data_IF_760118650945
#
_entry.id   IF_760118650945
#
_cell.length_a   1.000
_cell.length_b   1.000
_cell.length_c   1.000
_cell.angle_alpha   90.00
_cell.angle_beta   90.00
_cell.angle_gamma   90.00
#
_symmetry.space_group_name_H-M   'P 1'
#
loop_
_entity.id
_entity.type
_entity.pdbx_description
1 polymer ?
#
# COMPACT_ATOMS: atom_id res chain seq x y z
N UNK A 1 -48.49 -36.52 15.60
CA UNK A 1 -49.44 -35.37 16.45
C UNK A 1 -48.37 -34.26 16.54
N UNK A 2 -49.77 -33.35 17.13
CA UNK A 2 -50.14 -31.77 16.65
C UNK A 2 -48.78 -31.51 18.17
N UNK A 3 -47.83 -30.14 18.15
CA UNK A 3 -46.88 -30.18 19.27
C UNK A 3 -48.13 -30.15 20.53
N UNK A 4 -49.17 -29.19 20.34
CA UNK A 4 -50.13 -29.45 21.45
C UNK A 4 -50.45 -30.92 22.56
N UNK A 5 -50.94 -31.86 21.17
CA UNK A 5 -50.48 -33.43 21.25
C UNK A 5 -49.59 -34.00 22.04
N UNK A 6 -48.41 -34.15 21.46
CA UNK A 6 -47.13 -34.07 21.68
C UNK A 6 -47.30 -33.48 23.83
N UNK A 7 -47.05 -32.23 23.88
CA UNK A 7 -47.01 -32.15 25.23
C UNK A 7 -48.32 -32.24 25.88
N UNK A 8 -49.35 -32.29 25.79
CA UNK A 8 -50.43 -33.00 26.30
C UNK A 8 -50.09 -34.16 27.32
N UNK A 9 -49.14 -35.32 26.95
CA UNK A 9 -48.25 -36.62 26.88
C UNK A 9 -48.15 -36.43 28.77
N UNK A 10 -49.28 -36.53 29.98
CA UNK A 10 -48.87 -36.56 30.61
C UNK A 10 -47.79 -37.39 31.82
N UNK A 11 -47.49 -38.40 31.27
CA UNK A 11 -46.56 -39.38 31.81
C UNK A 11 -45.76 -40.29 30.80
N UNK A 12 -44.89 -39.46 29.65
CA UNK A 12 -44.37 -39.98 28.73
C UNK A 12 -43.41 -40.85 29.22
N UNK A 13 -42.90 -42.09 28.67
CA UNK A 13 -41.99 -42.79 29.07
C UNK A 13 -40.28 -41.85 28.64
N UNK A 14 -39.34 -42.43 29.76
CA UNK A 14 -38.20 -42.42 29.09
C UNK A 14 -37.46 -42.62 27.19
N UNK A 15 -37.18 -42.03 26.61
CA UNK A 15 -36.83 -42.18 25.20
C UNK A 15 -38.19 -42.06 24.14
N UNK A 16 -39.40 -42.05 25.05
CA UNK A 16 -40.54 -42.31 23.71
C UNK A 16 -40.37 -41.36 22.79
N UNK A 17 -40.59 -42.09 21.32
CA UNK A 17 -40.23 -41.13 20.49
C UNK A 17 -41.53 -41.22 19.95
N UNK A 18 -41.99 -39.65 19.50
CA UNK A 18 -42.86 -39.08 18.37
C UNK A 18 -43.06 -38.61 17.39
N UNK A 19 -43.67 -38.12 16.25
CA UNK A 19 -43.38 -37.52 14.89
C UNK A 19 -44.51 -36.32 15.11
N UNK A 20 -43.59 -35.28 15.62
CA UNK A 20 -44.67 -33.94 15.65
C UNK A 20 -44.96 -33.43 14.30
N UNK A 21 -46.12 -33.30 14.00
CA UNK A 21 -46.69 -32.54 12.40
C UNK A 21 -46.65 -31.32 12.23
N UNK A 22 -46.47 -30.79 13.60
CA UNK A 22 -46.75 -29.17 13.40
C UNK A 22 -45.05 -28.65 12.71
N UNK A 23 -44.13 -29.59 13.54
CA UNK A 23 -42.72 -28.83 13.44
C UNK A 23 -42.33 -29.44 12.31
N UNK A 24 -42.70 -30.96 11.59
CA UNK A 24 -42.30 -31.71 10.97
C UNK A 24 -41.06 -32.42 11.71
N UNK A 25 -40.31 -32.94 12.85
CA UNK A 25 -39.62 -33.35 12.89
C UNK A 25 -40.01 -34.58 14.02
N UNK A 26 -38.82 -35.39 14.31
CA UNK A 26 -39.05 -36.60 15.30
C UNK A 26 -38.55 -35.63 16.70
N UNK A 27 -39.46 -36.33 17.66
CA UNK A 27 -39.33 -35.59 19.35
C UNK A 27 -38.79 -36.92 19.86
N UNK A 28 -37.95 -37.24 20.63
CA UNK A 28 -38.18 -38.02 22.22
C UNK A 28 -37.97 -37.48 23.36
N UNK A 29 -38.75 -38.25 24.18
CA UNK A 29 -38.50 -37.62 25.58
C UNK A 29 -37.59 -37.86 26.35
N UNK A 30 -36.78 -37.02 27.41
CA UNK A 30 -36.32 -37.02 28.45
C UNK A 30 -36.38 -36.80 29.89
N UNK A 31 -36.55 -37.75 30.34
CA UNK A 31 -37.34 -38.15 31.71
C UNK A 31 -36.07 -37.20 32.61
N UNK A 32 -35.22 -36.84 32.72
CA UNK A 32 -34.15 -36.75 33.72
C UNK A 32 -34.37 -34.81 33.37
N UNK A 33 -34.86 -34.30 32.47
CA UNK A 33 -35.08 -33.02 31.77
C UNK A 33 -36.30 -32.62 31.87
N UNK A 34 -37.21 -33.36 31.58
CA UNK A 34 -38.83 -33.35 31.26
C UNK A 34 -39.00 -32.70 30.22
N UNK A 35 -38.23 -32.96 28.99
CA UNK A 35 -38.08 -32.37 27.96
C UNK A 35 -38.30 -33.32 26.45
N UNK A 36 -38.48 -32.42 25.92
CA UNK A 36 -39.23 -33.16 24.32
C UNK A 36 -37.62 -32.82 23.51
N UNK A 37 -36.71 -33.36 22.96
CA UNK A 37 -35.47 -33.48 22.33
C UNK A 37 -35.99 -33.57 21.08
N UNK A 38 -35.46 -32.73 20.06
CA UNK A 38 -35.77 -33.13 18.64
C UNK A 38 -34.83 -34.31 18.78
N UNK A 39 -35.00 -35.04 17.58
CA UNK A 39 -34.11 -35.86 16.52
C UNK A 39 -33.83 -35.38 15.60
N UNK A 40 -32.52 -34.47 15.84
CA UNK A 40 -31.46 -33.80 14.39
C UNK A 40 -31.27 -34.77 13.68
N UNK A 41 -31.31 -34.97 12.34
CA UNK A 41 -29.70 -35.85 12.08
C UNK A 41 -28.73 -34.69 11.64
N UNK A 42 -28.19 -35.19 12.93
CA UNK A 42 -26.40 -34.55 12.89
C UNK A 42 -26.07 -34.57 14.58
N UNK A 43 -24.80 -34.70 14.30
CA UNK A 43 -24.26 -34.72 15.46
C UNK A 43 -23.57 -33.30 15.71
N UNK A 44 -24.33 -33.05 16.95
CA UNK A 44 -23.80 -31.31 18.11
C UNK A 44 -23.51 -31.15 17.18
N UNK A 45 -23.88 -29.62 16.40
CA UNK A 45 -23.09 -28.97 16.10
C UNK A 45 -22.34 -28.41 16.81
N UNK A 46 -21.48 -27.02 16.19
CA UNK A 46 -21.05 -26.11 16.42
C UNK A 46 -21.41 -25.58 17.43
N UNK A 47 -20.95 -25.39 19.22
CA UNK A 47 -22.09 -24.54 20.09
C UNK A 47 -21.98 -23.25 20.01
N UNK A 48 -20.74 -22.48 19.23
CA UNK A 48 -20.56 -21.51 18.57
C UNK A 48 -21.21 -20.77 17.38
N UNK A 49 -22.34 -21.31 17.09
CA UNK A 49 -22.95 -21.71 15.44
C UNK A 49 -24.21 -20.94 15.18
N UNK A 50 -24.72 -20.27 14.32
CA UNK A 50 -25.84 -19.81 13.89
C UNK A 50 -25.68 -19.58 12.26
N UNK A 51 -26.82 -20.08 11.86
CA UNK A 51 -27.01 -20.43 10.39
C UNK A 51 -28.43 -18.88 10.10
N UNK A 52 -28.63 -17.89 9.25
CA UNK A 52 -29.60 -17.23 8.87
C UNK A 52 -29.66 -17.34 7.72
N UNK A 53 -31.44 -17.74 6.93
CA UNK A 53 -31.89 -18.22 5.90
C UNK A 53 -32.26 -16.44 5.35
N UNK A 54 -32.51 -16.86 3.88
CA UNK A 54 -33.29 -15.74 3.13
C UNK A 54 -34.91 -15.90 3.73
N UNK A 55 -35.54 -16.98 4.23
CA UNK A 55 -36.59 -17.09 4.73
C UNK A 55 -36.70 -16.53 5.98
N UNK A 56 -35.61 -15.91 7.09
CA UNK A 56 -35.47 -15.98 8.55
C UNK A 56 -36.30 -14.50 8.52
N UNK A 57 -37.12 -14.89 9.67
CA UNK A 57 -37.33 -13.03 10.18
C UNK A 57 -36.14 -12.92 11.42
N UNK A 58 -35.65 -12.02 10.45
CA UNK A 58 -34.48 -11.31 11.45
C UNK A 58 -34.50 -10.94 12.89
N UNK A 59 -35.96 -10.35 13.23
CA UNK A 59 -36.05 -9.82 14.67
C UNK A 59 -36.37 -11.05 15.83
N UNK A 60 -36.78 -12.21 15.11
CA UNK A 60 -36.92 -13.17 15.65
C UNK A 60 -35.49 -14.01 15.98
N UNK A 61 -34.84 -14.60 14.83
CA UNK A 61 -33.44 -15.35 14.56
C UNK A 61 -32.83 -14.49 15.13
N UNK A 62 -32.44 -13.52 14.90
CA UNK A 62 -31.41 -12.47 15.45
C UNK A 62 -31.72 -11.51 17.00
N UNK A 63 -32.73 -12.25 17.76
CA UNK A 63 -33.47 -11.24 18.83
C UNK A 63 -32.58 -10.73 19.99
N UNK A 64 -31.80 -11.63 19.92
CA UNK A 64 -30.67 -11.54 21.05
C UNK A 64 -29.34 -10.50 20.88
N UNK A 65 -29.15 -10.87 19.45
CA UNK A 65 -28.11 -9.74 18.90
C UNK A 65 -28.26 -8.33 18.56
N UNK A 66 -30.25 -8.16 18.50
CA UNK A 66 -30.26 -7.16 18.10
C UNK A 66 -30.81 -6.17 19.47
N UNK A 67 -30.98 -7.23 21.06
CA UNK A 67 -31.09 -6.76 22.49
C UNK A 67 -29.90 -5.73 22.81
N UNK A 68 -28.70 -6.47 22.31
CA UNK A 68 -26.94 -6.59 22.72
C UNK A 68 -27.03 -5.10 22.04
N UNK A 69 -27.21 -5.05 20.50
CA UNK A 69 -27.13 -3.87 20.16
C UNK A 69 -27.81 -2.68 20.23
N UNK A 70 -28.50 -2.61 21.32
CA UNK A 70 -29.35 -1.40 22.00
C UNK A 70 -31.06 -1.47 21.16
N UNK A 71 -31.05 -2.53 20.32
CA UNK A 71 -32.06 -2.08 19.30
C UNK A 71 -32.32 -1.64 18.13
N UNK A 72 -30.82 -1.18 17.53
CA UNK A 72 -30.74 -0.48 15.87
C UNK A 72 -29.70 -0.83 15.42
N UNK A 73 -28.75 -1.85 15.77
CA UNK A 73 -28.19 -2.90 15.24
C UNK A 73 -27.94 -4.42 16.19
N UNK A 74 -27.34 -5.28 15.11
CA UNK A 74 -26.98 -6.54 15.57
C UNK A 74 -25.59 -6.69 16.15
N UNK A 75 -25.61 -7.18 17.11
CA UNK A 75 -24.29 -7.13 17.50
C UNK A 75 -24.09 -8.30 17.83
N UNK A 76 -23.36 -9.09 16.59
CA UNK A 76 -22.89 -10.39 16.79
C UNK A 76 -22.60 -10.69 18.19
N UNK A 77 -22.77 -12.35 18.72
CA UNK A 77 -21.52 -12.75 19.65
C UNK A 77 -20.23 -13.16 19.29
N UNK A 78 -19.41 -12.70 20.08
CA UNK A 78 -17.71 -12.92 19.77
C UNK A 78 -17.90 -14.46 19.53
N UNK A 79 -16.99 -14.23 19.08
CA UNK A 79 -16.21 -15.61 18.40
C UNK A 79 -17.27 -16.78 17.78
N UNK A 80 -18.28 -16.37 17.43
CA UNK A 80 -19.52 -17.40 17.01
C UNK A 80 -19.42 -17.33 15.59
N UNK A 81 -19.82 -18.41 15.11
CA UNK A 81 -20.05 -18.90 13.73
C UNK A 81 -21.17 -18.16 12.95
N UNK A 82 -21.43 -17.33 12.46
CA UNK A 82 -22.82 -16.72 11.58
C UNK A 82 -22.43 -17.16 9.74
N UNK A 83 -23.24 -18.18 9.80
CA UNK A 83 -23.75 -18.43 8.29
C UNK A 83 -24.67 -17.57 7.28
N UNK A 84 -24.47 -17.26 6.43
CA UNK A 84 -25.45 -16.50 5.55
C UNK A 84 -25.60 -17.85 4.97
N UNK A 85 -27.26 -18.26 4.37
CA UNK A 85 -27.85 -19.11 3.36
C UNK A 85 -28.82 -18.81 2.55
N UNK A 86 -28.14 -18.46 1.33
CA UNK A 86 -29.23 -17.10 0.03
C UNK A 86 -29.06 -15.91 0.26
N UNK A 87 -29.92 -15.24 -0.23
CA UNK A 87 -30.29 -14.09 -0.27
C UNK A 87 -30.76 -13.43 1.24
N UNK A 88 -30.03 -12.57 2.32
CA UNK A 88 -30.62 -12.09 3.45
C UNK A 88 -30.81 -10.34 3.36
N UNK A 89 -31.56 -10.05 3.22
CA UNK A 89 -31.70 -8.50 3.26
C UNK A 89 -32.23 -8.44 5.17
N UNK A 90 -30.93 -7.61 4.98
CA UNK A 90 -30.74 -6.61 6.60
C UNK A 90 -31.46 -5.46 6.68
N UNK A 91 -32.00 -5.20 8.04
CA UNK A 91 -32.46 -3.91 8.52
C UNK A 91 -32.33 -3.06 9.31
N UNK A 92 -30.99 -3.73 10.19
CA UNK A 92 -30.20 -2.87 10.61
C UNK A 92 -28.80 -3.46 10.24
N UNK A 93 -27.50 -2.09 10.44
CA UNK A 93 -26.39 -2.70 10.86
C UNK A 93 -26.19 -3.87 11.75
N UNK A 94 -24.85 -4.62 11.17
CA UNK A 94 -23.97 -6.01 11.75
C UNK A 94 -22.81 -5.01 11.94
N UNK A 95 -22.72 -5.31 13.41
CA UNK A 95 -21.41 -4.84 14.83
C UNK A 95 -20.78 -6.60 15.07
N UNK A 96 -20.07 -6.50 13.78
CA UNK A 96 -19.17 -8.08 13.68
C UNK A 96 -18.75 -8.13 15.22
N UNK A 97 -18.73 -7.54 16.36
CA UNK A 97 -17.99 -8.02 17.78
C UNK A 97 -16.93 -9.55 17.87
N UNK A 98 -15.90 -9.35 17.14
CA UNK A 98 -15.35 -10.49 16.58
C UNK A 98 -15.44 -11.68 16.80
N UNK A 99 -17.12 -11.61 15.71
CA UNK A 99 -17.81 -12.91 15.45
C UNK A 99 -17.25 -12.65 13.60
N UNK A 100 -17.20 -14.26 13.61
CA UNK A 100 -17.41 -14.94 11.67
C UNK A 100 -18.42 -14.87 10.99
N UNK A 101 -18.40 -14.62 10.04
CA UNK A 101 -19.75 -14.12 9.22
C UNK A 101 -19.15 -15.23 7.54
N UNK A 102 -19.97 -16.09 7.11
CA UNK A 102 -19.72 -17.09 5.92
C UNK A 102 -20.42 -16.74 5.31
N UNK A 103 -20.15 -16.99 3.82
CA UNK A 103 -21.09 -17.58 3.38
C UNK A 103 -20.29 -18.97 2.80
N UNK A 104 -21.02 -19.57 1.95
CA UNK A 104 -20.21 -21.44 1.38
C UNK A 104 -20.42 -20.56 -0.17
N UNK A 105 -21.51 -20.24 -0.73
CA UNK A 105 -21.59 -19.82 -2.30
C UNK A 105 -21.92 -18.59 -2.42
N UNK A 106 -20.76 -18.08 -2.74
CA UNK A 106 -20.95 -16.17 -3.38
C UNK A 106 -21.86 -16.02 -4.49
N UNK A 107 -22.39 -16.48 -5.44
CA UNK A 107 -23.55 -16.47 -6.09
C UNK A 107 -24.98 -16.32 -5.58
N UNK A 108 -24.90 -16.90 -4.56
CA UNK A 108 -26.33 -17.07 -3.28
C UNK A 108 -26.34 -16.80 -2.55
N UNK A 109 -25.53 -16.76 -1.67
CA UNK A 109 -25.24 -16.29 -0.19
C UNK A 109 -24.91 -14.71 -0.35
N UNK A 110 -26.09 -13.91 0.09
CA UNK A 110 -25.76 -12.57 -0.58
C UNK A 110 -26.19 -11.90 0.88
N UNK A 111 -25.48 -10.75 1.71
CA UNK A 111 -26.17 -9.76 2.33
C UNK A 111 -26.37 -8.59 1.85
N UNK A 112 -27.92 -8.54 2.00
CA UNK A 112 -27.99 -6.69 0.95
C UNK A 112 -28.80 -6.12 2.57
N UNK A 113 -28.11 -4.64 2.03
CA UNK A 113 -29.02 -3.56 2.91
C UNK A 113 -29.37 -2.07 1.95
N UNK A 114 -30.82 -2.17 1.68
CA UNK A 114 -31.02 -1.69 0.96
C UNK A 114 -31.16 0.22 1.41
N UNK A 115 -31.25 0.31 2.85
CA UNK A 115 -30.12 1.41 3.10
C UNK A 115 -29.56 1.45 4.56
N UNK A 116 -28.69 2.34 4.55
CA UNK A 116 -27.33 2.25 5.68
C UNK A 116 -26.25 1.57 5.17
N UNK A 117 -25.78 1.30 6.53
CA UNK A 117 -24.44 0.48 6.39
C UNK A 117 -24.40 -0.68 6.60
N UNK A 118 -23.98 -2.06 5.85
CA UNK A 118 -24.12 -3.63 6.25
C UNK A 118 -23.29 -3.42 7.67
N UNK A 119 -22.08 -3.49 7.49
CA UNK A 119 -20.92 -3.40 8.54
C UNK A 119 -20.77 -2.15 9.57
N UNK A 120 -20.98 -1.78 10.97
CA UNK A 120 -21.06 -0.49 11.42
C UNK A 120 -20.96 -0.99 13.10
N UNK A 121 -19.52 -0.59 13.61
CA UNK A 121 -18.90 -0.74 14.41
C UNK A 121 -17.41 -0.51 15.00
N UNK A 122 -17.15 -0.45 15.96
CA UNK A 122 -15.59 -0.15 16.50
C UNK A 122 -15.17 -1.74 16.72
N UNK A 123 -15.36 -2.86 16.27
CA UNK A 123 -15.07 -3.78 16.82
C UNK A 123 -14.77 -4.63 15.27
N UNK A 124 -14.03 -5.53 14.71
CA UNK A 124 -13.71 -6.52 13.63
C UNK A 124 -14.13 -7.88 14.24
N UNK A 125 -13.76 -8.62 13.10
CA UNK A 125 -14.19 -9.91 12.57
C UNK A 125 -13.16 -10.55 11.13
N UNK A 126 -14.10 -11.65 10.98
CA UNK A 126 -13.97 -12.58 10.04
C UNK A 126 -15.06 -12.22 9.28
N UNK A 127 -15.25 -12.01 7.64
CA UNK A 127 -16.04 -12.01 6.84
C UNK A 127 -15.50 -12.84 5.90
N UNK A 128 -16.17 -14.00 5.15
CA UNK A 128 -15.63 -14.57 3.86
C UNK A 128 -17.02 -15.10 3.12
N UNK A 129 -16.76 -15.33 1.72
CA UNK A 129 -17.52 -16.52 0.85
C UNK A 129 -18.71 -15.69 0.97
N UNK A 130 -19.05 -14.53 0.73
CA UNK A 130 -19.99 -13.67 0.78
C UNK A 130 -20.35 -12.37 -0.45
N UNK A 131 -21.56 -12.18 -1.09
CA UNK A 131 -22.04 -11.20 -1.98
C UNK A 131 -22.61 -10.07 -0.95
N UNK A 132 -21.57 -8.73 -1.25
CA UNK A 132 -22.41 -7.90 -0.61
C UNK A 132 -23.12 -6.76 -0.62
N UNK A 133 -24.06 -6.10 -0.76
CA UNK A 133 -24.80 -5.08 -1.51
C UNK A 133 -25.25 -4.00 -0.70
N UNK A 134 -24.74 -2.60 -0.43
CA UNK A 134 -25.66 -1.47 0.19
C UNK A 134 -25.65 -0.44 -0.67
N UNK A 135 -27.06 -0.30 -1.85
CA UNK A 135 -27.90 0.16 -2.30
C UNK A 135 -27.60 1.53 -2.09
N UNK A 136 -27.72 2.42 -0.78
CA UNK A 136 -28.00 3.21 -0.13
C UNK A 136 -27.49 3.23 0.97
N UNK A 137 -26.00 3.05 0.99
CA UNK A 137 -25.26 3.74 2.20
C UNK A 137 -24.18 3.24 2.20
N UNK A 138 -23.15 2.52 3.02
CA UNK A 138 -21.99 1.87 3.02
C UNK A 138 -21.75 0.36 3.08
N UNK A 139 -21.31 -0.93 2.37
CA UNK A 139 -20.59 -1.75 2.80
C UNK A 139 -19.98 -1.76 4.16
N UNK A 140 -18.75 -1.01 4.91
CA UNK A 140 -18.29 -0.52 5.78
C UNK A 140 -18.55 0.86 6.56
N UNK A 141 -18.90 1.05 7.76
CA UNK A 141 -18.51 2.04 8.53
C UNK A 141 -17.87 1.42 9.78
N UNK A 142 -16.92 1.45 9.35
CA UNK A 142 -16.26 0.59 10.70
C UNK A 142 -14.80 1.64 11.16
N UNK A 143 -14.78 2.03 12.39
CA UNK A 143 -13.88 2.92 13.50
C UNK A 143 -13.44 2.08 14.65
N UNK A 144 -12.32 1.57 14.58
CA UNK A 144 -11.44 0.77 15.24
C UNK A 144 -10.78 1.20 16.26
N UNK A 145 -10.09 -0.21 16.93
CA UNK A 145 -8.86 0.33 18.00
C UNK A 145 -7.60 -0.38 17.14
N UNK A 146 -6.22 0.19 17.77
CA UNK A 146 -4.79 -0.69 17.25
C UNK A 146 -5.41 -2.21 17.54
N UNK A 147 -6.17 -2.47 18.59
CA UNK A 147 -6.11 -3.83 18.97
C UNK A 147 -6.85 -4.98 18.38
N UNK A 148 -7.92 -4.27 17.63
CA UNK A 148 -8.72 -4.98 16.75
C UNK A 148 -8.36 -5.22 15.35
N UNK A 149 -8.50 -6.21 14.73
CA UNK A 149 -8.81 -7.13 13.42
C UNK A 149 -9.54 -7.37 12.58
N UNK A 150 -9.79 -6.87 11.36
CA UNK A 150 -10.65 -7.23 10.42
C UNK A 150 -9.95 -8.06 9.37
N UNK A 151 -10.59 -9.34 9.00
CA UNK A 151 -10.47 -10.24 7.85
C UNK A 151 -11.43 -10.22 6.88
N UNK A 152 -11.43 -9.67 5.88
CA UNK A 152 -12.29 -10.28 4.52
C UNK A 152 -11.58 -10.26 3.64
N UNK A 153 -12.27 -12.33 2.91
CA UNK A 153 -11.54 -12.56 2.15
C UNK A 153 -13.06 -13.51 1.19
N UNK A 154 -12.11 -13.88 -0.10
CA UNK A 154 -13.26 -14.83 -0.57
C UNK A 154 -14.71 -13.84 -1.42
N UNK A 155 -14.59 -12.69 -1.34
CA UNK A 155 -16.24 -11.65 -1.51
C UNK A 155 -16.30 -11.09 -2.54
N UNK A 156 -17.56 -10.54 -2.78
CA UNK A 156 -17.64 -9.98 -3.38
C UNK A 156 -18.71 -8.48 -2.98
N UNK A 157 -17.99 -7.30 -3.25
CA UNK A 157 -18.81 -5.99 -3.09
C UNK A 157 -19.27 -5.78 -4.71
N UNK A 158 -20.92 -5.75 -4.62
CA UNK A 158 -21.45 -5.86 -6.18
C UNK A 158 -23.01 -4.75 -5.62
N UNK A 159 -22.76 -3.59 -6.90
CA UNK A 159 -23.88 -2.45 -6.79
C UNK A 159 -23.89 -1.71 -5.55
N UNK A 160 -23.12 -1.54 -5.27
CA UNK A 160 -23.03 -0.24 -3.87
C UNK A 160 -22.89 1.20 -4.02
N UNK A 161 -23.72 1.94 -3.21
CA UNK A 161 -23.14 3.37 -3.08
C UNK A 161 -21.99 3.78 -3.13
N UNK A 162 -21.29 2.80 -1.68
CA UNK A 162 -19.93 3.37 -1.35
C UNK A 162 -19.57 1.52 -0.41
N UNK A 163 -18.42 1.60 -0.87
CA UNK A 163 -17.72 0.55 -0.09
C UNK A 163 -17.73 0.71 1.15
N UNK A 164 -16.88 2.19 1.50
CA UNK A 164 -17.06 2.42 2.73
C UNK A 164 -15.67 2.84 3.18
N UNK A 165 -15.97 2.83 4.84
CA UNK A 165 -14.52 3.74 5.55
C UNK A 165 -14.54 2.36 6.32
N UNK A 166 -13.02 2.22 6.60
CA UNK A 166 -12.30 1.32 7.31
C UNK A 166 -11.25 1.93 8.00
N UNK A 167 -11.43 2.59 9.50
CA UNK A 167 -10.19 3.01 10.15
C UNK A 167 -9.83 3.11 11.58
N UNK A 168 -8.71 2.69 11.93
CA UNK A 168 -8.12 2.35 13.33
C UNK A 168 -7.68 1.21 13.56
N UNK A 169 -7.72 0.32 13.09
CA UNK A 169 -7.60 -1.14 13.12
C UNK A 169 -6.05 -1.54 13.63
N UNK A 170 -5.67 -2.53 14.46
CA UNK A 170 -4.30 -2.99 14.56
C UNK A 170 -3.93 -4.18 12.85
N UNK A 171 -4.81 -4.98 12.28
CA UNK A 171 -4.41 -5.21 11.15
C UNK A 171 -5.84 -5.11 10.66
N UNK A 172 -5.91 -5.04 8.88
CA UNK A 172 -7.06 -5.30 7.94
C UNK A 172 -6.38 -5.91 6.74
N UNK A 173 -7.10 -6.72 6.89
CA UNK A 173 -6.37 -7.86 5.61
C UNK A 173 -7.35 -8.22 4.92
N UNK A 174 -7.72 -7.63 3.77
CA UNK A 174 -8.26 -8.43 2.51
C UNK A 174 -7.76 -9.05 1.32
N UNK A 175 -8.36 -10.46 1.21
CA UNK A 175 -7.42 -11.29 0.12
C UNK A 175 -8.78 -11.82 -0.77
N UNK A 176 -8.55 -11.61 -1.98
CA UNK A 176 -9.32 -12.18 -2.87
C UNK A 176 -10.84 -11.38 -2.99
N UNK A 177 -10.86 -9.87 -3.19
CA UNK A 177 -12.32 -9.82 -3.36
C UNK A 177 -12.58 -9.07 -4.44
N UNK A 178 -13.19 -9.44 -5.36
CA UNK A 178 -14.30 -8.51 -6.29
C UNK A 178 -15.01 -7.09 -6.23
N UNK A 179 -14.77 -6.14 -7.02
CA UNK A 179 -15.37 -4.87 -6.40
C UNK A 179 -15.98 -5.16 -7.91
N UNK A 180 -17.85 -4.85 -7.97
CA UNK A 180 -18.02 -4.14 -9.01
C UNK A 180 -19.49 -3.39 -9.20
N UNK A 181 -19.43 -2.43 -10.40
CA UNK A 181 -20.25 -1.95 -10.14
C UNK A 181 -20.81 -0.52 -8.74
N UNK A 182 -20.14 -0.63 -8.33
CA UNK A 182 -20.10 -0.02 -6.93
C UNK A 182 -20.02 1.98 -7.50
N UNK A 183 -20.92 2.66 -6.51
CA UNK A 183 -20.67 3.87 -7.11
C UNK A 183 -19.06 4.80 -6.62
N UNK A 184 -18.89 4.61 -5.07
CA UNK A 184 -17.77 5.02 -4.76
C UNK A 184 -17.04 4.09 -3.76
N UNK A 185 -15.61 3.98 -4.19
CA UNK A 185 -14.60 2.82 -3.63
C UNK A 185 -14.74 2.86 -1.64
N UNK A 186 -13.40 2.34 -1.58
CA UNK A 186 -12.85 2.16 0.05
C UNK A 186 -11.87 3.55 0.14
N UNK A 187 -12.22 3.80 1.76
CA UNK A 187 -11.13 4.86 2.15
C UNK A 187 -10.66 3.72 3.47
N UNK A 188 -9.29 3.65 3.60
CA UNK A 188 -8.68 3.41 4.48
C UNK A 188 -7.74 4.23 5.30
N UNK A 189 -8.00 4.22 7.05
CA UNK A 189 -7.76 5.46 7.78
C UNK A 189 -7.15 4.99 8.66
N UNK A 190 -5.56 5.29 9.58
CA UNK A 190 -5.40 4.97 10.93
C UNK A 190 -4.98 3.47 10.70
N UNK A 191 -4.58 3.14 10.08
CA UNK A 191 -4.47 1.28 10.07
C UNK A 191 -2.95 1.01 10.63
N UNK A 192 -2.47 0.18 11.43
CA UNK A 192 -1.02 -0.20 11.57
C UNK A 192 -0.73 -1.35 10.80
N UNK A 193 -1.61 -1.74 10.11
CA UNK A 193 -1.07 -2.90 9.46
C UNK A 193 -2.25 -3.09 8.27
N UNK A 194 -2.29 -2.34 7.03
CA UNK A 194 -3.32 -2.60 5.92
C UNK A 194 -2.40 -3.90 5.13
N UNK A 195 -3.46 -5.31 4.66
CA UNK A 195 -2.64 -6.29 3.64
C UNK A 195 -3.62 -6.62 2.78
N UNK A 196 -3.91 -6.34 1.34
CA UNK A 196 -4.47 -6.08 0.30
C UNK A 196 -4.23 -7.23 -0.63
N UNK A 197 -4.61 -7.94 -0.82
CA UNK A 197 -3.99 -9.08 -1.54
C UNK A 197 -5.22 -9.55 -2.58
N UNK A 198 -4.98 -9.73 -3.53
CA UNK A 198 -5.31 -9.89 -5.14
C UNK A 198 -6.68 -9.32 -4.54
N UNK A 199 -7.03 -8.02 -5.21
CA UNK A 199 -8.00 -7.32 -4.87
C UNK A 199 -8.23 -7.07 -6.43
N UNK A 200 -9.51 -7.10 -6.82
CA UNK A 200 -9.98 -6.95 -8.50
C UNK A 200 -10.98 -5.63 -8.38
N UNK A 201 -10.48 -4.35 -9.27
CA UNK A 201 -11.53 -3.82 -9.50
C UNK A 201 -12.55 -3.47 -10.69
N UNK A 202 -13.14 -3.53 -11.31
CA UNK A 202 -13.61 -3.59 -12.79
C UNK A 202 -13.94 -2.57 -13.15
N UNK A 203 -14.01 -2.17 -14.63
CA UNK A 203 -14.38 -1.01 -14.90
C UNK A 203 -15.58 -0.17 -14.65
N UNK A 204 -16.40 -0.76 -14.46
CA UNK A 204 -18.11 -0.39 -13.81
C UNK A 204 -18.26 0.37 -12.84
N UNK A 205 -17.02 0.20 -12.17
CA UNK A 205 -16.93 1.19 -10.41
C UNK A 205 -16.80 2.58 -11.02
N UNK A 206 -16.82 3.46 -10.37
CA UNK A 206 -17.09 4.47 -10.45
C UNK A 206 -16.18 5.43 -9.53
N UNK A 207 -15.87 6.67 -8.94
CA UNK A 207 -15.20 7.43 -7.86
C UNK A 207 -14.06 6.93 -7.43
N UNK A 208 -13.53 7.03 -6.78
CA UNK A 208 -12.12 6.25 -6.08
C UNK A 208 -12.40 4.93 -5.65
N UNK A 209 -11.58 3.86 -6.00
CA UNK A 209 -11.78 2.89 -5.57
C UNK A 209 -10.97 2.45 -4.69
N UNK A 210 -9.67 2.92 -4.20
CA UNK A 210 -8.72 2.88 -3.18
C UNK A 210 -8.28 4.14 -2.78
N UNK A 211 -8.50 4.76 -1.27
CA UNK A 211 -7.63 6.29 -0.82
C UNK A 211 -7.22 5.83 0.97
N UNK A 212 -6.58 6.27 0.17
CA UNK A 212 -5.22 6.14 2.10
C UNK A 212 -5.36 7.72 2.55
N UNK A 213 -5.36 7.66 4.11
CA UNK A 213 -5.47 8.73 4.66
C UNK A 213 -4.89 8.42 6.15
N UNK A 214 -3.93 9.24 6.77
CA UNK A 214 -3.80 9.42 7.74
C UNK A 214 -2.35 8.56 8.54
N UNK A 215 -2.41 7.76 8.84
CA UNK A 215 -1.01 7.37 9.52
C UNK A 215 -0.95 5.18 9.60
N UNK A 216 0.01 5.02 9.02
CA UNK A 216 0.39 3.83 8.97
C UNK A 216 1.31 3.16 9.39
N UNK A 217 1.44 1.88 9.48
CA UNK A 217 3.01 1.47 10.02
C UNK A 217 3.23 0.65 8.35
N UNK A 218 2.03 0.37 7.78
CA UNK A 218 2.48 -0.89 6.77
C UNK A 218 1.55 -0.39 5.78
N UNK A 219 1.51 -0.82 4.49
CA UNK A 219 0.66 -0.92 3.62
C UNK A 219 1.11 -2.08 2.53
N UNK A 220 0.58 -3.16 2.61
CA UNK A 220 0.88 -3.88 1.35
C UNK A 220 -0.57 -4.15 0.70
N UNK A 221 -0.30 -3.77 -0.80
CA UNK A 221 -0.92 -4.37 -1.76
C UNK A 221 -0.06 -5.01 -3.13
N UNK A 222 -0.62 -6.42 -3.18
CA UNK A 222 -0.11 -7.32 -3.66
C UNK A 222 -1.24 -8.28 -4.67
N UNK A 223 -0.47 -7.76 -6.15
CA UNK A 223 -1.63 -9.30 -7.01
C UNK A 223 -3.15 -8.10 -7.29
N UNK A 224 -3.45 -8.68 -8.16
CA UNK A 224 -4.97 -8.22 -8.41
C UNK A 224 -5.37 -7.28 -9.77
N UNK A 225 -5.86 -6.83 -10.04
CA UNK A 225 -6.03 -5.89 -10.89
C UNK A 225 -6.75 -4.28 -10.85
N UNK A 226 -6.90 -3.31 -11.30
CA UNK A 226 -7.45 -1.91 -11.04
C UNK A 226 -7.62 -1.68 -12.70
N UNK A 227 -8.60 -1.62 -13.09
CA UNK A 227 -9.38 -0.97 -14.87
C UNK A 227 -10.23 -0.32 -14.68
N UNK A 228 -9.14 1.04 -14.40
CA UNK A 228 -9.59 2.73 -14.15
C UNK A 228 -9.98 2.89 -15.57
N UNK A 229 -11.42 3.63 -15.73
CA UNK A 229 -12.40 4.16 -16.73
C UNK A 229 -13.00 5.33 -16.50
N UNK A 230 -13.16 6.23 -17.41
CA UNK A 230 -14.14 7.15 -17.35
C UNK A 230 -13.23 8.16 -16.44
N UNK A 231 -14.19 8.63 -15.50
CA UNK A 231 -13.72 9.40 -14.21
C UNK A 231 -12.99 8.88 -12.94
N UNK A 232 -13.05 7.41 -12.66
CA UNK A 232 -12.48 6.92 -11.77
C UNK A 232 -11.13 7.23 -11.16
N UNK A 233 -10.53 6.99 -9.97
CA UNK A 233 -9.10 6.78 -9.49
C UNK A 233 -8.93 5.95 -8.92
N UNK A 234 -7.99 5.21 -9.32
CA UNK A 234 -7.51 3.67 -8.99
C UNK A 234 -7.31 3.44 -7.91
N UNK A 235 -6.03 4.33 -7.41
CA UNK A 235 -5.29 4.47 -5.85
C UNK A 235 -4.75 6.11 -5.46
N UNK A 236 -5.91 6.44 -4.57
CA UNK A 236 -5.62 7.94 -4.17
C UNK A 236 -4.50 7.71 -3.00
N UNK A 237 -3.13 8.41 -3.24
CA UNK A 237 -2.20 8.55 -2.09
C UNK A 237 -2.01 10.31 -1.76
N UNK A 238 -2.90 11.36 -2.37
CA UNK A 238 -3.02 12.56 -2.61
C UNK A 238 -3.24 12.77 -1.18
N UNK A 239 -4.12 12.66 -0.35
CA UNK A 239 -4.36 13.14 0.91
C UNK A 239 -2.92 13.35 1.86
N UNK A 240 -3.39 15.21 2.08
CA UNK A 240 -2.33 15.47 2.65
C UNK A 240 -2.25 14.96 3.95
N UNK A 241 -1.06 14.95 4.88
CA UNK A 241 -0.32 14.27 5.83
C UNK A 241 -0.39 12.75 5.98
N UNK A 242 -0.68 12.03 5.24
CA UNK A 242 -0.53 10.87 4.74
C UNK A 242 0.80 10.39 5.00
N UNK A 243 0.77 9.65 6.20
CA UNK A 243 2.29 9.03 6.76
C UNK A 243 2.36 7.64 7.01
N UNK A 244 3.61 7.08 6.44
CA UNK A 244 4.11 5.78 6.56
C UNK A 244 5.07 5.83 7.19
N UNK A 245 5.29 5.35 8.32
CA UNK A 245 5.95 5.14 9.41
C UNK A 245 7.48 3.92 9.66
N UNK A 246 6.67 2.66 8.92
CA UNK A 246 7.47 1.45 8.32
C UNK A 246 7.44 1.70 6.60
N UNK A 247 7.39 0.72 6.09
CA UNK A 247 7.08 0.98 4.48
C UNK A 247 5.93 0.47 4.04
N UNK A 248 5.80 1.05 2.67
CA UNK A 248 4.64 0.54 1.64
C UNK A 248 5.15 -0.14 0.20
N UNK A 249 4.48 -0.92 -0.13
CA UNK A 249 4.47 -2.06 -1.23
C UNK A 249 3.18 -2.37 -1.93
N UNK A 250 3.71 -2.20 -3.50
CA UNK A 250 2.60 -2.05 -4.40
C UNK A 250 3.01 -3.01 -5.70
N UNK A 251 2.93 -4.05 -5.63
CA UNK A 251 3.83 -5.21 -6.13
C UNK A 251 2.38 -6.29 -7.13
N UNK A 252 2.71 -6.44 -8.18
CA UNK A 252 1.93 -7.21 -9.23
C UNK A 252 0.63 -7.01 -9.28
N UNK A 253 0.28 -5.33 -8.98
CA UNK A 253 -1.00 -5.06 -9.30
C UNK A 253 -1.03 -4.46 -11.00
N UNK A 254 -2.23 -4.91 -11.20
CA UNK A 254 -2.21 -4.58 -13.25
C UNK A 254 -2.97 -3.88 -13.26
N UNK A 255 -2.61 -2.25 -13.19
CA UNK A 255 -3.70 -1.09 -13.72
C UNK A 255 -4.02 -1.06 -15.68
N UNK A 256 -5.08 -0.92 -15.72
CA UNK A 256 -5.75 -1.15 -17.32
C UNK A 256 -7.02 -0.26 -17.45
N UNK A 257 -7.20 0.44 -18.37
CA UNK A 257 -8.75 1.02 -18.65
C UNK A 257 -7.93 2.48 -19.15
N UNK A 258 -9.02 3.05 -20.01
CA UNK A 258 -9.27 4.42 -20.68
C UNK A 258 -8.45 5.61 -19.82
N UNK A 259 -8.74 5.62 -18.26
CA UNK A 259 -8.05 6.73 -17.73
C UNK A 259 -7.08 6.68 -17.17
N UNK A 260 -5.94 7.05 -18.27
CA UNK A 260 -4.79 6.64 -17.68
C UNK A 260 -3.91 7.30 -16.51
N UNK A 261 -4.54 8.86 -16.72
CA UNK A 261 -3.78 9.85 -15.34
C UNK A 261 -4.63 9.85 -14.19
N UNK A 262 -6.06 8.49 -14.28
CA UNK A 262 -6.49 8.23 -13.19
C UNK A 262 -6.13 6.69 -12.48
N UNK A 263 -4.99 6.40 -12.99
CA UNK A 263 -4.50 5.05 -12.62
C UNK A 263 -4.07 4.80 -10.93
N UNK A 264 -2.95 6.27 -10.51
CA UNK A 264 -2.69 6.96 -9.49
C UNK A 264 -2.46 8.23 -9.34
N UNK A 265 -3.75 8.89 -8.31
CA UNK A 265 -3.76 10.49 -8.01
C UNK A 265 -2.49 10.44 -7.21
N UNK A 266 -1.38 10.91 -7.29
CA UNK A 266 -0.59 10.73 -6.41
C UNK A 266 -0.02 12.15 -5.08
N UNK A 267 1.21 11.54 -4.60
CA UNK A 267 1.36 12.64 -3.21
C UNK A 267 1.33 13.83 -4.03
N UNK A 268 1.13 14.93 -2.92
CA UNK A 268 0.97 16.30 -3.57
C UNK A 268 2.58 16.80 -3.25
N UNK A 269 3.08 16.45 -2.03
CA UNK A 269 4.69 16.88 -1.53
C UNK A 269 5.57 14.84 -1.81
N UNK A 270 6.55 15.42 -1.68
CA UNK A 270 7.74 14.39 -1.65
C UNK A 270 7.86 13.23 -2.83
N UNK A 271 7.24 13.84 -3.85
CA UNK A 271 7.43 12.96 -5.07
C UNK A 271 8.23 13.26 -6.06
N UNK A 272 8.65 12.91 -6.97
CA UNK A 272 9.69 12.91 -8.21
C UNK A 272 9.11 13.13 -9.94
N UNK A 273 9.91 14.21 -10.31
CA UNK A 273 8.46 14.34 -11.67
C UNK A 273 8.70 13.30 -12.24
N UNK A 274 7.37 13.24 -12.53
CA UNK A 274 7.04 11.60 -13.69
C UNK A 274 6.39 10.18 -12.80
N UNK A 275 6.50 10.74 -11.46
CA UNK A 275 6.57 9.81 -10.48
C UNK A 275 5.71 10.19 -9.32
N UNK A 276 4.84 8.98 -8.76
CA UNK A 276 3.15 8.89 -7.97
C UNK A 276 3.93 8.96 -6.65
N UNK A 277 4.52 8.21 -5.91
CA UNK A 277 5.04 8.07 -4.58
C UNK A 277 6.53 8.89 -3.93
N UNK A 278 6.03 8.43 -2.96
CA UNK A 278 7.21 8.99 -1.91
C UNK A 278 7.97 8.01 -1.86
N UNK A 279 9.02 8.02 -0.98
CA UNK A 279 10.37 7.08 -0.56
C UNK A 279 9.82 6.40 0.17
N UNK A 280 8.51 6.01 0.86
CA UNK A 280 8.23 5.11 1.67
C UNK A 280 7.70 4.24 0.70
N UNK A 281 7.20 4.26 -0.47
CA UNK A 281 6.66 3.06 -1.00
C UNK A 281 8.04 2.28 -2.10
N UNK A 282 7.67 1.17 -2.09
CA UNK A 282 8.47 -0.02 -2.78
C UNK A 282 7.08 -0.27 -4.18
N UNK A 283 7.52 0.50 -5.50
CA UNK A 283 6.46 0.38 -6.45
C UNK A 283 6.97 -0.92 -7.64
N UNK A 284 6.53 -1.99 -7.83
CA UNK A 284 6.20 -3.06 -9.11
C UNK A 284 5.24 -3.18 -9.81
N UNK A 285 4.24 -2.50 -10.21
CA UNK A 285 3.34 -3.09 -11.00
C UNK A 285 3.17 -2.68 -12.60
N UNK A 286 1.88 -3.65 -12.86
CA UNK A 286 2.28 -3.06 -14.60
C UNK A 286 0.99 -2.03 -14.92
N UNK A 287 1.44 -1.27 -15.82
CA UNK A 287 0.76 -0.12 -15.88
C UNK A 287 1.34 1.57 -15.04
N UNK A 288 1.82 1.20 -14.76
CA UNK A 288 2.57 2.49 -14.25
C UNK A 288 3.92 2.89 -13.93
N UNK A 289 4.88 3.46 -13.44
CA UNK A 289 6.43 3.52 -13.31
C UNK A 289 6.77 2.54 -12.20
N UNK A 290 7.62 2.13 -12.38
CA UNK A 290 8.27 1.37 -11.28
C UNK A 290 9.21 2.51 -10.31
N UNK A 291 8.93 2.38 -9.14
CA UNK A 291 9.41 2.75 -8.12
C UNK A 291 9.75 2.58 -6.64
N UNK A 292 11.14 2.41 -6.66
CA UNK A 292 11.41 1.58 -5.71
C UNK A 292 13.43 2.57 -5.95
N UNK A 293 13.55 2.15 -4.50
CA UNK A 293 15.18 2.52 -3.88
C UNK A 293 16.10 1.91 -5.35
N UNK A 294 15.46 0.27 -5.32
CA UNK A 294 16.25 -0.21 -6.48
C UNK A 294 16.41 -0.09 -8.01
N UNK A 295 15.75 1.69 -8.34
CA UNK A 295 15.83 2.03 -9.64
C UNK A 295 16.29 3.49 -9.41
N UNK A 296 16.44 4.18 -8.04
CA UNK A 296 17.10 5.24 -8.06
C UNK A 296 17.90 5.39 -9.32
N UNK A 297 18.48 6.71 -9.62
CA UNK A 297 18.98 7.10 -10.92
C UNK A 297 19.29 8.65 -10.67
N UNK A 298 20.14 9.13 -10.95
CA UNK A 298 20.80 10.46 -10.87
C UNK A 298 21.92 11.37 -12.39
N UNK A 299 21.60 11.91 -12.43
CA UNK A 299 22.57 12.67 -13.37
C UNK A 299 22.77 13.93 -13.50
N UNK A 300 24.20 14.38 -13.63
CA UNK A 300 24.20 16.25 -14.14
C UNK A 300 24.94 16.01 -15.57
N UNK A 301 25.36 16.99 -16.34
CA UNK A 301 25.87 17.34 -17.14
C UNK A 301 26.68 18.93 -16.38
N UNK A 302 27.29 19.69 -16.55
CA UNK A 302 28.25 20.62 -16.80
C UNK A 302 29.16 20.63 -18.12
N UNK A 303 28.26 21.65 -18.84
CA UNK A 303 28.31 22.04 -20.34
C UNK A 303 28.37 22.99 -20.57
N UNK A 304 29.60 23.59 -20.83
CA UNK A 304 29.68 24.97 -21.45
C UNK A 304 30.20 25.30 -22.86
N UNK A 305 29.57 26.24 -22.97
CA UNK A 305 29.99 26.22 -24.83
C UNK A 305 31.42 26.32 -25.58
N UNK A 306 31.28 25.86 -26.68
CA UNK A 306 33.15 25.66 -26.98
C UNK A 306 33.80 26.96 -26.31
N UNK A 307 35.35 26.94 -26.37
CA UNK A 307 35.83 27.90 -25.78
C UNK A 307 35.82 28.35 -24.51
N UNK A 308 34.77 28.15 -23.87
CA UNK A 308 34.65 28.16 -22.30
C UNK A 308 34.38 27.43 -21.04
N UNK A 309 34.95 27.49 -19.85
CA UNK A 309 34.32 26.41 -18.82
C UNK A 309 35.03 27.63 -17.86
N UNK A 310 34.61 26.38 -16.49
CA UNK A 310 35.05 26.99 -15.07
C UNK A 310 36.39 26.36 -14.81
N UNK A 311 36.64 27.68 -14.24
CA UNK A 311 38.03 27.73 -13.09
C UNK A 311 37.58 27.05 -11.61
N UNK A 312 38.48 25.80 -11.79
CA UNK A 312 38.94 25.45 -10.20
C UNK A 312 39.94 25.98 -9.51
N UNK A 313 40.29 26.65 -8.87
CA UNK A 313 41.33 27.19 -8.25
C UNK A 313 41.96 26.30 -6.94
N UNK A 314 43.32 26.20 -7.16
CA UNK A 314 43.74 25.65 -5.99
C UNK A 314 44.42 26.53 -5.26
N UNK A 315 44.13 26.25 -3.40
CA UNK A 315 44.19 27.63 -2.90
C UNK A 315 45.95 27.81 -2.09
N UNK A 316 46.44 26.58 -2.17
CA UNK A 316 47.29 26.42 -1.27
C UNK A 316 48.58 26.60 -1.83
N UNK A 317 49.07 26.47 -2.31
CA UNK A 317 49.80 26.99 -3.57
C UNK A 317 51.32 26.26 -2.94
N UNK A 318 51.00 24.91 -3.47
CA UNK A 318 51.89 23.68 -3.20
C UNK A 318 51.39 22.41 -3.88
N UNK A 319 52.49 21.44 -4.24
CA UNK A 319 52.47 20.51 -4.87
C UNK A 319 53.04 19.09 -4.14
N UNK A 320 52.19 18.21 -3.82
CA UNK A 320 50.44 17.81 -3.65
C UNK A 320 49.67 19.76 -3.45
N UNK A 321 48.85 20.14 -4.04
CA UNK A 321 47.73 21.30 -3.51
C UNK A 321 46.65 20.79 -2.57
N UNK A 322 46.12 21.83 -2.25
CA UNK A 322 44.98 21.06 -1.63
C UNK A 322 43.64 20.25 -2.50
N UNK A 323 43.24 19.54 -1.96
CA UNK A 323 41.66 18.95 -2.90
C UNK A 323 40.71 20.03 -2.71
N UNK A 324 40.06 20.20 -3.61
CA UNK A 324 39.13 21.47 -4.07
C UNK A 324 38.07 20.81 -4.83
N UNK A 325 36.86 21.33 -4.26
CA UNK A 325 35.72 20.40 -5.40
C UNK A 325 35.71 21.34 -6.38
N UNK A 326 35.06 20.74 -7.78
CA UNK A 326 35.27 21.19 -9.06
C UNK A 326 34.14 21.88 -9.13
N UNK A 327 34.49 23.16 -9.82
CA UNK A 327 33.32 24.08 -10.18
C UNK A 327 33.02 24.22 -11.52
N UNK A 328 31.65 24.56 -11.56
CA UNK A 328 31.19 24.16 -13.32
C UNK A 328 29.84 24.25 -12.93
N UNK A 329 28.87 24.85 -13.96
CA UNK A 329 26.94 25.11 -13.27
C UNK A 329 26.70 23.74 -14.16
N UNK A 330 25.80 23.07 -13.24
CA UNK A 330 25.59 21.62 -13.28
C UNK A 330 23.97 21.68 -13.48
N UNK A 331 23.80 20.78 -14.88
CA UNK A 331 22.49 20.46 -15.00
C UNK A 331 22.13 19.03 -15.12
N UNK A 332 20.50 18.99 -14.61
CA UNK A 332 19.94 17.19 -14.74
C UNK A 332 18.76 17.00 -15.34
N UNK A 333 18.67 15.97 -16.07
CA UNK A 333 17.62 15.49 -16.60
C UNK A 333 16.78 14.61 -16.32
N UNK A 334 17.78 13.44 -15.66
CA UNK A 334 17.12 12.27 -15.20
C UNK A 334 17.63 12.47 -13.59
N UNK A 335 16.08 12.44 -12.79
CA UNK A 335 16.60 12.37 -11.37
C UNK A 335 15.40 11.48 -10.81
N UNK A 336 15.61 10.59 -10.45
CA UNK A 336 14.26 9.71 -9.62
C UNK A 336 14.84 9.30 -8.34
N UNK A 337 14.73 9.65 -7.10
CA UNK A 337 15.14 9.60 -6.06
C UNK A 337 17.06 10.09 -5.57
N UNK A 338 16.42 10.76 -6.65
CA UNK A 338 17.73 11.61 -6.54
C UNK A 338 17.54 13.51 -6.39
N UNK A 339 18.54 14.40 -6.26
CA UNK A 339 18.45 16.29 -6.40
C UNK A 339 19.67 16.47 -6.81
N UNK A 340 19.36 17.81 -6.80
CA UNK A 340 20.90 18.76 -7.18
C UNK A 340 20.72 19.17 -6.10
N UNK A 341 19.77 19.10 -5.16
CA UNK A 341 20.26 19.81 -3.28
C UNK A 341 20.05 21.32 -3.74
N UNK A 342 18.85 21.65 -4.69
CA UNK A 342 18.55 23.06 -5.19
C UNK A 342 19.01 23.68 -5.82
N UNK A 343 19.84 23.19 -7.01
CA UNK A 343 20.97 23.71 -7.74
C UNK A 343 22.38 23.68 -7.38
N UNK A 344 22.63 23.27 -6.21
CA UNK A 344 24.06 23.00 -6.00
C UNK A 344 25.07 22.12 -6.80
N UNK A 345 25.49 23.45 -7.65
CA UNK A 345 26.56 22.83 -8.68
C UNK A 345 27.69 21.67 -8.34
N UNK A 346 27.37 20.34 -9.41
CA UNK A 346 28.59 19.12 -9.13
C UNK A 346 28.23 18.48 -7.53
N UNK A 347 26.80 18.10 -7.62
CA UNK A 347 26.31 17.24 -6.61
C UNK A 347 24.94 16.70 -7.19
N UNK A 348 24.76 15.15 -6.71
CA UNK A 348 24.11 14.40 -6.83
C UNK A 348 23.80 14.19 -5.13
N UNK A 349 22.49 14.48 -4.69
CA UNK A 349 22.16 13.89 -3.29
C UNK A 349 21.09 13.29 -3.40
N UNK A 350 21.12 11.93 -2.74
CA UNK A 350 20.34 10.61 -2.49
C UNK A 350 19.01 11.13 -1.66
N UNK A 351 17.88 10.57 -2.24
CA UNK A 351 16.69 10.76 -2.39
C UNK A 351 16.10 9.79 -1.35
N UNK A 352 16.29 8.52 -1.58
CA UNK A 352 15.52 7.43 -1.35
C UNK A 352 15.72 6.95 0.20
N UNK A 353 15.04 6.28 0.83
CA UNK A 353 15.05 5.76 2.11
C UNK A 353 16.16 5.06 2.72
N UNK A 354 16.46 3.99 1.64
CA UNK A 354 17.58 2.72 2.39
C UNK A 354 18.90 3.08 1.66
N UNK A 355 19.46 2.69 2.85
CA UNK A 355 20.97 3.06 2.25
C UNK A 355 21.53 1.58 1.04
N UNK A 356 22.14 2.09 0.08
CA UNK A 356 22.05 1.07 -0.67
C UNK A 356 24.06 1.70 -1.42
N UNK A 357 24.61 0.37 -2.24
CA UNK A 357 25.82 0.73 -2.92
C UNK A 357 25.11 1.45 -4.19
N UNK A 358 25.99 2.55 -4.66
CA UNK A 358 25.61 3.09 -6.10
C UNK A 358 26.45 3.00 -6.88
N UNK A 359 26.76 2.69 -8.60
CA UNK A 359 27.83 2.74 -9.40
C UNK A 359 27.92 3.89 -9.85
N UNK A 360 28.80 4.92 -9.52
CA UNK A 360 29.19 6.32 -10.23
C UNK A 360 30.10 6.19 -11.22
N UNK A 361 29.28 6.94 -12.45
CA UNK A 361 30.23 6.60 -13.48
C UNK A 361 30.29 7.98 -14.32
N UNK A 362 31.24 8.29 -15.46
CA UNK A 362 31.36 9.42 -16.25
C UNK A 362 32.13 10.15 -16.65
N UNK A 363 32.43 11.30 -17.02
CA UNK A 363 33.85 11.85 -17.54
C UNK A 363 33.83 13.24 -17.15
N UNK A 364 35.51 13.67 -16.80
CA UNK A 364 35.88 15.01 -16.64
C UNK A 364 36.32 15.42 -17.52
N UNK A 365 36.67 16.83 -18.92
CA UNK A 365 37.03 16.94 -19.66
C UNK A 365 38.06 18.27 -18.55
N UNK A 366 39.08 18.64 -18.63
CA UNK A 366 39.37 19.80 -18.19
C UNK A 366 41.14 20.27 -18.56
N UNK A 367 40.64 21.72 -19.31
CA UNK A 367 42.34 22.19 -19.79
C UNK A 367 43.25 22.50 -18.23
N UNK A 368 44.87 21.97 -18.84
CA UNK A 368 46.15 22.31 -17.48
C UNK A 368 46.95 24.04 -17.78
N UNK A 369 46.59 24.29 -16.99
CA UNK A 369 47.59 25.57 -16.93
C UNK A 369 49.07 25.74 -17.29
N UNK A 370 49.36 24.30 -17.08
CA UNK A 370 50.69 23.89 -17.21
C UNK A 370 50.84 22.45 -17.43
N UNK A 371 52.58 22.07 -18.05
CA UNK A 371 52.55 20.58 -17.70
C UNK A 371 52.19 20.45 -16.16
N UNK A 372 51.97 19.44 -16.05
CA UNK A 372 51.32 18.80 -14.48
C UNK A 372 51.01 17.80 -14.32
N UNK A 373 50.71 16.78 -13.67
CA UNK A 373 49.81 15.79 -13.12
C UNK A 373 48.54 16.20 -12.19
N UNK A 374 47.43 15.54 -12.33
CA UNK A 374 46.24 16.55 -11.71
C UNK A 374 45.73 15.01 -11.47
N UNK A 375 45.00 15.25 -10.21
CA UNK A 375 44.21 13.77 -9.70
C UNK A 375 42.83 14.58 -9.67
N UNK A 376 41.91 13.51 -9.87
CA UNK A 376 40.44 13.58 -10.36
C UNK A 376 40.37 12.73 -8.88
N UNK A 377 38.91 13.34 -8.01
CA UNK A 377 38.36 12.48 -6.88
C UNK A 377 36.77 12.42 -7.10
N UNK A 378 36.40 11.05 -6.42
CA UNK A 378 34.89 11.06 -6.41
C UNK A 378 34.92 11.37 -4.55
N UNK A 379 33.68 12.61 -3.96
CA UNK A 379 33.89 12.97 -3.06
C UNK A 379 32.25 12.47 -2.68
N UNK A 380 32.46 11.64 -1.18
CA UNK A 380 30.73 11.63 -0.40
C UNK A 380 31.01 12.48 0.75
N UNK A 381 29.94 13.28 0.95
CA UNK A 381 29.59 14.13 1.97
C UNK A 381 30.88 15.24 1.80
N UNK A 382 31.02 15.63 0.76
CA UNK A 382 32.72 16.42 0.85
C UNK A 382 34.36 15.65 0.87
N UNK A 383 33.91 14.38 1.72
CA UNK A 383 34.93 13.70 2.03
C UNK A 383 35.41 12.93 0.86
N UNK A 384 36.98 13.19 0.56
CA UNK A 384 37.01 12.33 -0.79
C UNK A 384 37.15 10.83 -0.49
N UNK A 385 37.07 9.78 -1.91
CA UNK A 385 37.23 8.63 -1.43
C UNK A 385 38.22 7.96 -2.31
N UNK A 386 39.59 7.90 -1.59
CA UNK A 386 40.94 7.57 -2.28
C UNK A 386 40.99 6.98 -3.17
N UNK A 387 40.14 5.53 -2.88
CA UNK A 387 40.35 4.21 -3.53
C UNK A 387 40.31 4.95 -5.15
N UNK A 388 39.29 5.66 -5.71
CA UNK A 388 38.54 5.57 -7.05
C UNK A 388 39.21 7.23 -7.10
N UNK A 389 40.37 7.05 -6.83
CA UNK A 389 41.52 8.48 -7.44
C UNK A 389 42.23 8.36 -9.03
N UNK A 390 42.00 9.37 -9.64
CA UNK A 390 42.55 9.25 -10.95
C UNK A 390 43.20 10.16 -11.81
N UNK A 391 44.19 9.62 -12.25
CA UNK A 391 45.24 10.25 -12.72
C UNK A 391 45.46 10.84 -13.80
N UNK A 392 45.85 12.25 -14.14
CA UNK A 392 45.85 12.85 -15.81
C UNK A 392 47.18 13.85 -15.91
N UNK A 393 47.76 13.61 -16.88
CA UNK A 393 49.12 14.60 -16.96
C UNK A 393 48.60 15.34 -18.17
N UNK A 394 48.35 16.81 -18.40
CA UNK A 394 48.66 17.42 -19.22
C UNK A 394 50.52 18.27 -19.59
N UNK A 395 50.77 17.78 -20.97
CA UNK A 395 52.36 18.13 -21.01
C UNK A 395 52.79 19.32 -22.00
N UNK A 396 51.43 20.49 -21.55
CA UNK A 396 51.80 21.93 -21.89
C UNK A 396 50.61 22.68 -21.73
N UNK A 397 50.50 24.05 -21.21
CA UNK A 397 49.86 25.15 -21.24
C UNK A 397 48.15 24.22 -22.01
N UNK A 398 47.11 25.03 -21.52
CA UNK A 398 46.01 24.50 -22.62
C UNK A 398 46.09 22.96 -22.96
N UNK A 399 46.62 22.08 -22.89
CA UNK A 399 46.51 20.49 -22.77
C UNK A 399 44.95 20.09 -22.07
N UNK A 400 43.97 19.83 -23.12
CA UNK A 400 42.81 19.11 -22.73
C UNK A 400 43.43 17.29 -22.05
N UNK A 401 42.79 17.39 -20.58
CA UNK A 401 43.18 16.02 -20.27
C UNK A 401 41.50 15.87 -20.03
N UNK A 402 41.04 14.38 -20.56
CA UNK A 402 39.62 13.72 -20.54
C UNK A 402 40.00 12.35 -19.40
N UNK A 403 39.42 12.23 -18.52
CA UNK A 403 39.34 11.20 -17.65
C UNK A 403 38.28 10.69 -17.10
N UNK A 404 37.85 9.29 -17.39
CA UNK A 404 36.91 8.60 -17.04
C UNK A 404 36.52 8.94 -15.57
N UNK A 405 35.08 8.69 -14.98
CA UNK A 405 35.02 8.93 -13.62
C UNK A 405 34.04 7.33 -13.22
N UNK A 406 34.77 6.58 -11.87
CA UNK A 406 34.54 5.00 -11.93
C UNK A 406 34.53 4.80 -10.49
N UNK A 407 33.70 5.02 -9.83
CA UNK A 407 33.31 4.69 -8.65
C UNK A 407 32.20 3.63 -7.98
N UNK A 408 32.43 3.17 -6.65
CA UNK A 408 31.37 2.12 -5.86
C UNK A 408 30.86 3.41 -5.02
N UNK A 409 29.89 3.38 -4.49
CA UNK A 409 29.67 4.41 -3.26
C UNK A 409 28.55 4.01 -2.61
N UNK A 410 28.83 3.63 -1.31
CA UNK A 410 27.18 3.34 -0.58
C UNK A 410 26.99 5.25 0.18
N UNK A 411 25.74 5.15 -0.04
CA UNK A 411 24.68 6.55 0.08
C UNK A 411 23.74 6.11 0.32
N UNK A 412 23.69 6.62 1.95
CA UNK A 412 22.19 6.54 3.03
C UNK A 412 21.50 8.23 2.30
N UNK A 413 20.14 8.19 2.93
CA UNK A 413 19.54 9.01 2.45
C UNK A 413 20.39 10.43 2.71
N UNK A 414 20.02 10.99 2.30
CA UNK A 414 21.23 12.68 2.36
C UNK A 414 22.00 12.52 2.03
N UNK A 415 22.90 11.94 1.80
CA UNK A 415 24.13 11.54 1.64
C UNK A 415 24.51 12.15 -0.04
N UNK A 416 25.35 12.50 -0.25
CA UNK A 416 25.67 13.34 -1.34
C UNK A 416 27.22 13.31 -2.23
N UNK A 417 27.12 12.98 -3.75
CA UNK A 417 28.37 12.78 -4.38
C UNK A 417 28.45 14.46 -5.02
N UNK A 418 29.71 14.02 -5.42
CA UNK A 418 30.65 15.22 -5.92
C UNK A 418 32.07 14.99 -6.29
N UNK A 419 32.90 15.61 -6.97
CA UNK A 419 33.71 15.78 -8.13
C UNK A 419 34.61 17.02 -7.49
N UNK A 420 35.88 16.35 -7.21
CA UNK A 420 37.13 17.07 -6.49
C UNK A 420 38.31 16.94 -6.97
N UNK A 421 39.02 17.76 -7.08
CA UNK A 421 40.34 17.70 -7.85
C UNK A 421 41.68 18.24 -6.93
N UNK A 422 42.48 18.05 -6.77
CA UNK A 422 44.01 18.02 -6.72
C UNK A 422 44.72 18.17 -7.54
N UNK A 423 46.18 19.24 -7.83
CA UNK A 423 47.06 19.36 -8.54
C UNK A 423 48.01 18.67 -7.51
N UNK A 424 49.17 17.11 -8.09
CA UNK A 424 49.74 16.80 -7.89
C UNK A 424 51.56 17.21 -7.78
N UNK A 425 51.74 17.34 -9.21
CA UNK A 425 52.46 18.28 -9.39
C UNK A 425 52.15 19.38 -10.29
N UNK A 426 52.97 20.72 -10.79
CA UNK A 426 52.73 21.39 -11.81
C UNK A 426 52.84 23.24 -11.30
N UNK A 427 52.59 23.86 -12.20
CA UNK A 427 52.57 25.21 -12.10
C UNK A 427 51.27 25.55 -11.23
N UNK A 428 51.67 26.97 -10.25
CA UNK A 428 50.18 27.71 -10.07
C UNK A 428 49.73 27.86 -11.16
N UNK A 429 47.83 27.62 -10.72
CA UNK A 429 47.12 28.24 -11.60
C UNK A 429 45.68 27.50 -11.28
N UNK A 430 44.20 27.75 -12.05
CA UNK A 430 42.98 27.31 -12.29
C UNK A 430 43.55 25.83 -13.50
N UNK A 431 42.50 24.64 -12.97
CA UNK A 431 42.56 24.02 -14.29
C UNK A 431 40.98 24.30 -14.56
N UNK A 432 40.34 24.52 -15.59
CA UNK A 432 39.78 24.93 -16.56
C UNK A 432 38.67 23.98 -17.24
N UNK A 433 37.10 23.69 -16.47
CA UNK A 433 36.18 22.21 -16.88
C UNK A 433 35.70 22.90 -17.48
N UNK A 434 35.71 22.49 -18.64
CA UNK A 434 34.28 23.35 -20.44
C UNK A 434 33.09 21.81 -20.29
N UNK A 435 34.00 20.67 -19.64
CA UNK A 435 32.67 19.71 -19.48
C UNK A 435 33.21 18.63 -18.67
N UNK A 436 31.88 18.26 -17.56
CA UNK A 436 31.95 16.99 -16.66
C UNK A 436 30.82 16.27 -16.67
N UNK A 437 30.44 15.03 -16.57
CA UNK A 437 29.25 13.92 -16.84
C UNK A 437 29.54 13.11 -15.58
N UNK A 438 28.28 12.79 -14.97
CA UNK A 438 27.85 12.15 -13.73
C UNK A 438 26.75 11.57 -14.21
N UNK A 439 26.94 9.99 -14.49
CA UNK A 439 25.74 9.61 -13.47
C UNK A 439 25.75 8.43 -12.63
N UNK A 440 24.52 8.01 -11.99
CA UNK A 440 24.64 7.34 -10.58
C UNK A 440 23.42 6.41 -10.65
N UNK A 441 23.61 5.17 -10.61
CA UNK A 441 22.78 4.09 -10.84
C UNK A 441 22.77 2.96 -9.52
#
# INVERSE_FOLDING_TARGET
>A
MTTVQRNAITTPADGLLVYDTDLKFFFYYVSSTATWTPIVNGTAGRLNFKRIKSTDVLATVLATELAAGGGSKYQLSSNTLYEINGTVTFNFPIDLNNAYVQGLDTNEDKIIRPSGNIFEGATGGSIKGLTLTATAGNVFNLSGNATQNLIFRDCVVVSSNTVGTISGFGLVFLSVVQFVGNTNGITYNNITQLLLSNLGWFSNNSGTYEKFTGTFTLIEKQGGFSQVDGSAIGFDVSTSGLTITGDAVLESVVFTGTNTAGYVKPYTTGTYTGYNFNNSWSVRSAGIPTEADASAVGDFAVDYTVGSGAGTSFTNNTNPSNIVKVNGVSTSTNLFRFSTDGGVNNRLKYLGKKKRIFQVVGSISFQTPAAGTYIIYIAKNGTVISQYKIYGRGAALNDIVVLPLNASVELANNDYVEVYAQRFTGANGDIVVPNMTLTIK
#
